data_IF_276056467215
#
_entry.id   IF_276056467215
#
_cell.length_a   1.000
_cell.length_b   1.000
_cell.length_c   1.000
_cell.angle_alpha   90.00
_cell.angle_beta   90.00
_cell.angle_gamma   90.00
#
_symmetry.space_group_name_H-M   'P 1'
#
loop_
_entity.id
_entity.type
_entity.pdbx_description
1 polymer ?
#
# COMPACT_ATOMS: atom_id res chain seq x y z
N UNK A 1 18.11 -3.29 -33.64
CA UNK A 1 18.75 -2.06 -33.79
C UNK A 1 17.04 -1.16 -33.54
N UNK A 2 16.50 -1.27 -32.05
CA UNK A 2 15.10 -0.55 -32.21
C UNK A 2 15.54 1.06 -31.51
N UNK A 3 15.70 1.72 -32.31
CA UNK A 3 16.22 3.65 -32.08
C UNK A 3 14.61 4.26 -32.20
N UNK A 4 14.15 4.61 -31.35
CA UNK A 4 12.64 5.34 -30.83
C UNK A 4 11.90 5.51 -29.85
N UNK A 5 12.29 4.83 -28.43
CA UNK A 5 11.89 4.51 -27.10
C UNK A 5 11.88 5.52 -25.99
N UNK A 6 11.91 7.00 -26.37
CA UNK A 6 12.51 7.45 -25.19
C UNK A 6 11.32 8.95 -24.67
N UNK A 7 10.17 8.72 -25.54
CA UNK A 7 9.40 9.37 -25.44
C UNK A 7 8.19 8.28 -24.86
N UNK A 8 8.01 9.05 -23.62
CA UNK A 8 5.88 8.59 -22.89
C UNK A 8 5.70 6.97 -22.97
N UNK A 9 6.55 6.31 -22.59
CA UNK A 9 6.15 4.86 -22.57
C UNK A 9 4.65 4.60 -21.90
N UNK A 10 3.63 4.74 -22.73
CA UNK A 10 2.81 4.09 -21.90
C UNK A 10 2.11 2.38 -21.74
N UNK A 11 2.20 1.94 -20.52
CA UNK A 11 2.43 1.26 -19.53
C UNK A 11 1.52 0.15 -20.17
N UNK A 12 0.31 0.46 -20.28
CA UNK A 12 -1.03 -0.30 -21.10
C UNK A 12 -1.13 -0.62 -22.09
N UNK A 13 -0.46 0.40 -22.92
CA UNK A 13 -0.27 -0.34 -24.74
C UNK A 13 0.29 -0.92 -24.52
N UNK A 14 2.06 -1.38 -23.98
CA UNK A 14 2.68 -3.15 -23.86
C UNK A 14 2.03 -3.97 -23.04
N UNK A 15 1.27 -3.43 -22.06
CA UNK A 15 0.53 -4.55 -21.20
C UNK A 15 -0.77 -5.07 -22.96
N UNK A 16 -1.31 -4.32 -23.56
CA UNK A 16 -2.10 -4.66 -24.11
C UNK A 16 -1.55 -5.65 -25.51
N UNK A 17 -0.57 -5.21 -26.07
CA UNK A 17 0.40 -5.66 -27.18
C UNK A 17 1.23 -7.24 -26.91
N UNK A 18 1.00 -7.49 -25.65
CA UNK A 18 1.31 -8.34 -25.61
C UNK A 18 0.61 -9.68 -24.85
N UNK A 19 -0.42 -8.81 -25.01
CA UNK A 19 -1.75 -10.17 -24.79
C UNK A 19 -2.07 -10.53 -23.32
N UNK A 20 -1.45 -9.02 -22.22
CA UNK A 20 -1.40 -9.68 -21.00
C UNK A 20 -2.82 -9.65 -20.09
N UNK A 21 -3.69 -10.73 -19.52
CA UNK A 21 -4.82 -10.76 -19.17
C UNK A 21 -4.85 -10.07 -17.70
N UNK A 22 -3.60 -10.83 -17.10
CA UNK A 22 -3.85 -10.24 -15.51
C UNK A 22 -2.91 -9.12 -14.98
N UNK A 23 -3.42 -8.54 -14.41
CA UNK A 23 -1.75 -7.46 -14.21
C UNK A 23 -1.79 -6.68 -12.97
N UNK A 24 -0.78 -7.02 -11.89
CA UNK A 24 -0.53 -7.37 -10.48
C UNK A 24 0.47 -5.86 -10.42
N UNK A 25 0.04 -5.03 -9.42
CA UNK A 25 0.27 -3.40 -9.01
C UNK A 25 0.64 -3.65 -7.72
N UNK A 26 0.78 -2.28 -7.06
CA UNK A 26 0.93 -2.15 -5.51
C UNK A 26 0.18 -0.71 -5.52
N UNK A 27 -0.40 -1.03 -4.52
CA UNK A 27 -1.44 0.56 -3.98
C UNK A 27 -0.31 0.80 -2.96
N UNK A 28 0.51 2.01 -2.41
CA UNK A 28 1.48 2.37 -2.00
C UNK A 28 0.76 3.05 -0.66
N UNK A 29 1.04 2.44 0.54
CA UNK A 29 0.75 3.36 1.78
C UNK A 29 0.70 4.67 2.00
N UNK A 30 2.16 5.58 1.70
CA UNK A 30 2.08 6.67 1.57
C UNK A 30 1.28 7.41 0.15
N UNK A 31 0.54 6.62 -1.09
CA UNK A 31 -0.43 7.23 -1.73
C UNK A 31 -1.49 7.37 -1.35
N UNK A 32 -1.98 6.85 -0.41
CA UNK A 32 -3.18 7.19 0.40
C UNK A 32 -3.10 8.07 2.03
N UNK A 33 -1.86 7.59 2.56
CA UNK A 33 -1.80 8.29 3.37
C UNK A 33 -0.19 9.09 3.63
N UNK A 34 0.22 10.06 2.68
CA UNK A 34 1.48 10.56 2.56
C UNK A 34 1.80 10.98 3.62
N UNK A 35 1.39 11.49 5.25
CA UNK A 35 1.74 11.88 5.87
C UNK A 35 1.10 11.41 7.39
N UNK A 36 1.64 10.71 8.10
CA UNK A 36 0.61 10.40 9.76
C UNK A 36 1.31 11.45 10.82
N UNK A 37 0.52 11.47 11.72
CA UNK A 37 0.62 12.52 12.73
C UNK A 37 0.23 12.40 14.68
N UNK A 38 1.36 12.48 14.89
CA UNK A 38 0.79 12.00 16.60
C UNK A 38 -0.60 12.87 17.01
N UNK A 39 -1.26 12.14 18.08
CA UNK A 39 -0.70 10.86 18.60
C UNK A 39 -1.08 9.81 17.50
N UNK A 40 -0.46 8.78 17.28
CA UNK A 40 -0.75 7.73 16.18
C UNK A 40 -1.84 6.69 16.89
N UNK A 41 -2.08 6.05 15.94
CA UNK A 41 -3.48 5.12 16.67
C UNK A 41 -3.40 3.94 17.00
N UNK A 42 -4.18 3.92 18.48
CA UNK A 42 -4.00 2.32 19.01
C UNK A 42 -4.60 1.37 17.98
N UNK A 43 -3.96 0.14 18.46
CA UNK A 43 -5.01 -0.96 17.98
C UNK A 43 -6.29 -1.33 18.19
N UNK A 44 -6.98 -0.51 19.49
CA UNK A 44 -8.79 -0.78 19.69
C UNK A 44 -9.64 0.38 18.97
N UNK A 45 -8.65 1.18 18.24
CA UNK A 45 -8.96 2.86 17.69
C UNK A 45 -9.25 2.33 16.07
N UNK A 46 -8.75 1.34 15.19
CA UNK A 46 -9.32 0.37 14.53
C UNK A 46 -10.77 -0.22 14.37
N UNK A 47 -11.59 0.18 14.10
CA UNK A 47 -12.70 -0.07 14.42
C UNK A 47 -13.44 -0.23 12.63
N UNK A 48 -14.52 -0.61 12.46
CA UNK A 48 -15.04 -0.16 11.11
C UNK A 48 -15.57 1.40 11.19
N UNK A 49 -15.71 1.92 11.53
CA UNK A 49 -16.38 3.57 11.50
C UNK A 49 -14.96 4.06 10.73
N UNK A 50 -13.88 4.10 11.81
CA UNK A 50 -12.48 4.41 11.05
C UNK A 50 -12.28 3.50 9.66
N UNK A 51 -12.24 2.23 9.65
CA UNK A 51 -11.93 2.00 7.98
C UNK A 51 -12.92 2.33 6.83
N UNK A 52 -14.34 2.66 7.34
CA UNK A 52 -15.48 2.93 6.29
C UNK A 52 -14.76 4.81 6.15
N UNK A 53 -14.42 5.55 6.81
CA UNK A 53 -14.07 6.58 6.76
C UNK A 53 -12.90 6.60 5.72
N UNK A 54 -11.78 6.02 6.31
CA UNK A 54 -10.95 6.22 5.05
C UNK A 54 -11.29 5.85 3.72
N UNK A 55 -11.46 4.40 3.84
CA UNK A 55 -11.89 4.14 2.62
C UNK A 55 -12.58 4.96 1.64
N UNK A 56 -13.67 5.41 2.09
CA UNK A 56 -14.70 6.42 1.76
C UNK A 56 -13.86 7.66 1.60
N UNK A 57 -12.78 7.99 1.66
CA UNK A 57 -12.03 9.31 0.90
C UNK A 57 -11.30 9.42 -0.20
N UNK A 58 -12.54 10.05 -1.22
CA UNK A 58 -11.56 10.12 -2.12
C UNK A 58 -10.68 10.50 -2.86
N UNK A 59 -10.08 11.58 -2.39
CA UNK A 59 -8.59 12.32 -2.27
C UNK A 59 -7.74 11.43 -1.79
N UNK A 60 -7.65 11.20 -1.00
CA UNK A 60 -6.78 9.82 -0.58
C UNK A 60 -6.45 8.76 -1.63
N UNK A 61 -7.60 8.68 -2.04
CA UNK A 61 -7.74 7.05 -3.19
C UNK A 61 -7.36 7.87 -4.36
N UNK A 62 -7.49 8.79 -5.04
CA UNK A 62 -7.46 9.57 -6.08
C UNK A 62 -6.59 8.75 -7.13
N UNK A 63 -4.73 8.72 -6.53
CA UNK A 63 -4.16 8.39 -7.38
C UNK A 63 -4.00 7.04 -7.32
N UNK A 64 -4.90 6.48 -6.46
CA UNK A 64 -4.94 4.34 -6.94
C UNK A 64 -6.15 4.30 -7.68
N UNK A 65 -7.26 4.84 -7.63
CA UNK A 65 -8.24 5.25 -8.35
C UNK A 65 -8.00 5.36 -9.88
N UNK A 66 -6.97 6.02 -10.59
CA UNK A 66 -6.75 6.35 -11.47
C UNK A 66 -5.75 4.82 -12.07
N UNK A 67 -4.95 4.28 -10.92
CA UNK A 67 -3.93 3.28 -11.45
C UNK A 67 -4.80 2.15 -11.99
N UNK A 68 -6.14 1.51 -11.23
CA UNK A 68 -7.00 0.79 -11.35
C UNK A 68 -7.57 1.28 -13.00
N UNK A 69 -8.17 2.12 -13.08
CA UNK A 69 -8.85 2.86 -13.91
C UNK A 69 -8.13 2.58 -15.17
N UNK A 70 -6.29 2.96 -15.35
CA UNK A 70 -6.07 2.37 -16.59
C UNK A 70 -5.87 1.05 -17.01
N UNK A 71 -6.36 -0.05 -15.77
CA UNK A 71 -5.91 -1.21 -16.34
C UNK A 71 -7.62 -1.90 -16.45
N UNK A 72 -8.69 -0.91 -16.71
CA UNK A 72 -10.26 -1.36 -17.30
C UNK A 72 -10.19 -2.52 -17.97
N UNK A 73 -10.94 -3.67 -17.95
CA UNK A 73 -10.94 -4.78 -18.64
C UNK A 73 -9.77 -5.44 -18.56
N UNK A 74 -8.96 -5.99 -17.29
CA UNK A 74 -8.12 -6.60 -17.26
C UNK A 74 -8.14 -7.70 -15.88
N UNK A 75 -8.03 -8.42 -15.55
CA UNK A 75 -7.96 -9.03 -13.94
C UNK A 75 -6.73 -8.68 -13.42
N UNK A 76 -7.63 -7.82 -11.85
CA UNK A 76 -6.35 -7.03 -11.12
C UNK A 76 -5.66 -8.09 -9.91
N UNK A 77 -4.82 -7.95 -9.70
CA UNK A 77 -4.04 -8.10 -8.36
C UNK A 77 -3.54 -7.34 -7.86
N UNK A 78 -3.99 -6.86 -6.45
CA UNK A 78 -3.57 -5.76 -5.95
C UNK A 78 -2.38 -5.95 -4.38
N UNK A 79 -1.12 -5.37 -4.55
CA UNK A 79 -0.01 -5.78 -3.44
C UNK A 79 -0.49 -4.48 -2.32
N UNK A 80 -0.39 -4.87 -1.17
CA UNK A 80 -0.79 -3.92 -0.13
C UNK A 80 0.23 -4.34 0.77
N UNK A 81 0.78 -3.22 0.57
CA UNK A 81 2.54 -2.46 1.62
C UNK A 81 3.72 -3.58 0.67
N UNK A 82 4.45 -2.92 0.33
CA UNK A 82 5.47 -2.85 0.09
C UNK A 82 6.68 -2.86 1.11
N UNK A 83 7.19 -3.76 1.39
CA UNK A 83 8.55 -3.89 2.52
C UNK A 83 9.89 -2.45 2.13
N UNK A 84 9.72 -2.10 0.83
CA UNK A 84 10.40 -0.82 0.46
C UNK A 84 10.03 0.23 1.69
N UNK A 85 10.75 1.20 1.95
CA UNK A 85 10.40 2.39 2.64
C UNK A 85 10.28 3.68 2.18
N UNK A 86 10.00 3.56 0.16
CA UNK A 86 9.56 4.06 -0.20
C UNK A 86 8.58 4.37 -0.69
N UNK A 87 7.45 3.25 0.03
CA UNK A 87 5.74 3.08 0.07
C UNK A 87 5.28 3.76 1.23
N UNK A 88 6.51 3.72 1.94
CA UNK A 88 5.21 4.01 3.63
C UNK A 88 5.31 5.55 3.95
N UNK A 89 4.52 5.66 4.67
CA UNK A 89 3.97 7.19 5.27
C UNK A 89 5.29 8.37 5.51
N UNK A 90 5.38 9.31 5.50
CA UNK A 90 6.10 10.13 6.59
C UNK A 90 5.67 10.58 7.56
N UNK A 91 6.39 11.18 8.44
CA UNK A 91 6.46 11.52 9.84
C UNK A 91 7.29 12.65 10.24
N UNK A 92 6.83 13.48 11.20
CA UNK A 92 7.74 14.63 11.93
C UNK A 92 8.80 14.62 12.18
N UNK A 93 10.05 14.67 12.17
CA UNK A 93 11.01 13.72 13.20
C UNK A 93 11.87 14.75 13.13
N UNK A 94 13.14 14.77 13.64
CA UNK A 94 13.94 15.84 14.64
C UNK A 94 15.10 16.65 13.47
N UNK A 95 15.25 15.89 12.30
CA UNK A 95 15.88 16.18 11.09
C UNK A 95 14.79 17.05 9.73
N UNK A 96 13.16 16.76 9.60
CA UNK A 96 12.60 17.07 8.80
C UNK A 96 11.83 15.60 8.71
N UNK A 97 11.43 14.87 7.77
CA UNK A 97 10.63 13.97 7.03
C UNK A 97 10.98 12.67 7.05
N UNK A 98 10.83 12.00 8.17
CA UNK A 98 11.27 10.49 8.41
C UNK A 98 10.50 9.78 7.97
N UNK A 99 10.67 7.92 7.61
CA UNK A 99 9.80 7.22 7.24
C UNK A 99 9.15 6.68 8.68
N UNK A 100 7.69 6.61 8.62
CA UNK A 100 7.31 5.96 9.15
C UNK A 100 8.07 4.07 9.51
N UNK A 101 8.32 3.38 10.86
CA UNK A 101 8.60 2.36 11.22
C UNK A 101 8.54 2.21 12.30
N UNK A 102 8.10 0.90 12.77
CA UNK A 102 7.86 0.63 13.94
C UNK A 102 8.97 0.68 15.54
N UNK A 103 10.11 1.65 15.23
CA UNK A 103 10.97 1.91 15.76
C UNK A 103 10.84 3.44 16.35
N UNK A 104 10.26 4.03 15.37
CA UNK A 104 9.21 5.36 15.22
C UNK A 104 8.55 6.00 16.25
N UNK A 105 7.48 5.12 15.76
CA UNK A 105 5.88 5.15 16.06
C UNK A 105 5.68 4.23 17.01
N UNK A 106 6.62 3.08 17.15
CA UNK A 106 6.33 1.53 18.30
C UNK A 106 5.45 1.18 17.81
N UNK A 107 5.81 -0.53 17.89
CA UNK A 107 5.13 -1.59 17.32
C UNK A 107 3.97 -1.54 16.82
N UNK A 108 2.90 -1.52 18.36
CA UNK A 108 1.51 -1.24 18.01
C UNK A 108 0.54 -0.28 17.14
N UNK A 109 1.29 1.47 17.22
CA UNK A 109 0.80 1.64 16.85
C UNK A 109 1.45 1.76 15.04
N UNK A 110 2.27 1.49 14.56
CA UNK A 110 2.62 0.63 13.34
C UNK A 110 2.08 -0.31 13.10
N UNK A 111 1.43 -1.22 13.39
CA UNK A 111 0.29 -2.29 13.40
C UNK A 111 -0.99 -1.74 13.20
N UNK A 112 -1.03 -0.60 13.96
CA UNK A 112 -2.58 -0.39 14.12
C UNK A 112 -2.77 0.78 12.71
N UNK A 113 -2.03 1.33 12.38
CA UNK A 113 -2.13 2.51 10.86
C UNK A 113 -1.93 1.34 10.21
N UNK A 114 -0.80 -0.13 9.74
CA UNK A 114 -1.51 -0.88 8.42
C UNK A 114 -2.57 -1.60 8.70
N UNK A 115 -2.65 -1.82 9.68
CA UNK A 115 -4.08 -2.54 9.87
C UNK A 115 -5.46 -1.41 8.89
N UNK A 116 -5.38 -0.42 9.69
CA UNK A 116 -6.37 0.83 9.44
C UNK A 116 -6.38 1.03 7.66
N UNK A 117 -4.98 0.86 7.07
CA UNK A 117 -4.89 1.20 5.46
C UNK A 117 -4.87 0.17 5.10
N UNK A 118 -4.66 -1.15 5.36
CA UNK A 118 -4.93 -2.22 4.35
C UNK A 118 -6.21 -2.61 4.46
N UNK A 119 -7.12 -2.53 5.79
CA UNK A 119 -8.49 -2.38 5.86
C UNK A 119 -9.33 -1.93 4.76
N UNK A 120 -9.01 -0.37 4.86
CA UNK A 120 -9.43 0.72 4.18
C UNK A 120 -9.68 0.39 2.87
N UNK A 121 -8.19 0.02 2.11
CA UNK A 121 -7.70 -0.32 0.83
C UNK A 121 -9.05 -1.79 0.38
N UNK A 122 -8.75 -2.87 0.93
CA UNK A 122 -9.46 -3.99 0.64
C UNK A 122 -11.02 -3.16 0.78
N UNK A 123 -11.44 -2.81 1.63
CA UNK A 123 -13.04 -2.28 1.23
C UNK A 123 -13.41 -1.57 0.09
N UNK A 124 -12.58 -0.63 0.48
CA UNK A 124 -12.66 0.38 -1.13
C UNK A 124 -12.67 -0.39 -2.72
N UNK A 125 -12.08 -1.27 -2.49
CA UNK A 125 -11.60 -1.80 -4.42
C UNK A 125 -11.88 -3.34 -4.21
N UNK A 126 -13.00 -4.18 -2.60
CA UNK A 126 -13.56 -5.73 -2.57
C UNK A 126 -14.62 -5.52 -3.84
N UNK A 127 -14.32 -6.79 -4.44
CA UNK A 127 -15.02 -6.84 -6.02
C UNK A 127 -14.29 -6.49 -7.11
N UNK A 128 -13.52 -5.28 -7.32
CA UNK A 128 -13.07 -4.99 -7.91
C UNK A 128 -11.72 -5.67 -8.73
N UNK A 129 -11.01 -6.52 -7.65
CA UNK A 129 -10.08 -6.84 -7.98
C UNK A 129 -10.10 -8.60 -7.19
N UNK A 130 -9.34 -8.94 -8.31
CA UNK A 130 -9.04 -10.90 -8.69
C UNK A 130 -8.34 -11.64 -7.24
N UNK A 131 -7.60 -10.95 -6.78
CA UNK A 131 -6.63 -10.96 -5.93
C UNK A 131 -5.89 -10.07 -4.56
N UNK A 132 -5.19 -10.03 -3.26
CA UNK A 132 -4.86 -9.65 -3.03
C UNK A 132 -3.47 -10.47 -2.47
N UNK A 133 -2.72 -9.53 -2.66
CA UNK A 133 -0.98 -9.91 -2.63
C UNK A 133 -0.91 -9.12 -0.73
N UNK A 134 -0.43 -9.29 0.26
CA UNK A 134 -0.11 -8.62 1.65
C UNK A 134 1.60 -9.06 1.88
N UNK A 135 2.03 -7.72 1.58
CA UNK A 135 3.86 -7.72 1.80
C UNK A 135 4.13 -8.25 0.42
N UNK A 136 5.51 -7.74 0.60
CA UNK A 136 6.75 -8.57 -0.79
C UNK A 136 7.78 -8.06 -0.04
N UNK A 137 8.88 -8.95 0.10
CA UNK A 137 10.08 -8.82 0.37
C UNK A 137 10.22 -8.41 1.80
N UNK A 138 9.27 -9.20 2.92
CA UNK A 138 10.01 -9.30 4.18
C UNK A 138 11.30 -9.03 4.48
N UNK A 139 11.95 -9.59 3.90
CA UNK A 139 13.54 -10.03 3.78
C UNK A 139 14.30 -8.33 3.63
N UNK A 140 13.93 -7.62 2.52
CA UNK A 140 14.65 -6.58 1.73
C UNK A 140 14.82 -4.92 2.85
N UNK A 141 13.90 -5.15 3.74
CA UNK A 141 14.10 -3.87 4.77
C UNK A 141 13.65 -4.06 5.77
N UNK A 142 11.92 -4.32 6.07
CA UNK A 142 11.23 -3.81 7.16
C UNK A 142 10.72 -5.36 7.94
N UNK A 143 10.99 -6.40 7.37
CA UNK A 143 10.07 -7.94 7.88
C UNK A 143 11.53 -8.56 8.61
N UNK A 144 12.79 -8.08 9.09
CA UNK A 144 13.52 -8.45 10.01
C UNK A 144 12.49 -9.02 10.96
N UNK A 145 11.74 -7.77 11.50
CA UNK A 145 11.00 -7.23 12.47
C UNK A 145 9.82 -8.28 12.60
N UNK A 146 9.19 -8.74 11.83
CA UNK A 146 8.07 -9.92 11.22
C UNK A 146 8.32 -11.24 12.19
N UNK A 147 9.67 -11.32 12.11
CA UNK A 147 10.05 -12.72 12.35
C UNK A 147 10.26 -12.92 14.02
N UNK A 148 10.60 -12.10 14.99
CA UNK A 148 10.39 -12.10 16.17
C UNK A 148 9.02 -12.61 16.79
N UNK A 149 7.65 -12.86 16.41
CA UNK A 149 6.63 -13.09 17.22
C UNK A 149 7.00 -14.70 17.40
N UNK A 150 6.68 -14.11 18.89
CA UNK A 150 7.00 -15.76 20.00
C UNK A 150 5.84 -16.37 18.94
N UNK A 151 6.08 -17.72 18.46
CA UNK A 151 5.34 -18.72 18.10
C UNK A 151 4.38 -19.22 19.38
N UNK A 152 3.33 -18.70 20.17
CA UNK A 152 2.51 -18.97 20.84
C UNK A 152 1.90 -20.68 20.73
N UNK A 153 2.35 -21.48 20.99
CA UNK A 153 1.73 -22.74 20.80
C UNK A 153 0.61 -23.14 20.39
N UNK A 154 0.08 -23.68 19.67
CA UNK A 154 -1.55 -24.10 19.97
C UNK A 154 -1.39 -25.46 20.78
#
# INVERSE_FOLDING_TARGET
MLRGVTAGWNERALVDEIGARHVHFWISWRSVQPTLAPPYLALSEVDDAAVASLAGDDKRFAGPDAALQRYQGKTLVLGLGSGFTNAMPDIAGASGSERVTPDRIGRDAYIAQLLLYARATVRRYRGKVAGWQIENETDSGAGKWLREVPQHGR
#
